data_IF_758337796255
#
_entry.id   IF_758337796255
#
_cell.length_a   1.000
_cell.length_b   1.000
_cell.length_c   1.000
_cell.angle_alpha   90.00
_cell.angle_beta   90.00
_cell.angle_gamma   90.00
#
_symmetry.space_group_name_H-M   'P 1'
#
loop_
_entity.id
_entity.type
_entity.pdbx_description
1 polymer ?
#
# COMPACT_ATOMS: atom_id res chain seq x y z
N UNK A 1 16.45 -13.81 -20.63
CA UNK A 1 15.94 -12.44 -21.02
C UNK A 1 14.82 -11.31 -20.27
N UNK A 2 14.05 -11.73 -19.82
CA UNK A 2 13.38 -10.48 -18.59
C UNK A 2 14.32 -10.06 -17.70
N UNK A 3 15.09 -11.23 -17.18
CA UNK A 3 16.07 -10.51 -15.83
C UNK A 3 17.03 -9.44 -16.20
N UNK A 4 17.03 -9.56 -17.40
CA UNK A 4 17.82 -8.72 -17.85
C UNK A 4 17.57 -7.41 -18.73
N UNK A 5 16.23 -7.33 -19.29
CA UNK A 5 15.44 -6.54 -19.68
C UNK A 5 14.88 -5.59 -18.34
N UNK A 6 14.61 -6.33 -16.99
CA UNK A 6 14.18 -6.28 -15.90
C UNK A 6 15.55 -5.10 -15.06
N UNK A 7 16.58 -5.59 -15.26
CA UNK A 7 17.91 -4.61 -14.80
C UNK A 7 18.44 -3.63 -15.74
N UNK A 8 17.94 -3.85 -16.89
CA UNK A 8 17.78 -2.36 -18.07
C UNK A 8 16.97 -1.20 -17.55
N UNK A 9 15.46 -1.82 -17.24
CA UNK A 9 14.42 -0.43 -16.87
C UNK A 9 14.75 -0.02 -15.66
N UNK A 10 14.88 -0.94 -14.26
CA UNK A 10 15.16 -0.69 -12.80
C UNK A 10 16.71 -0.61 -12.42
N UNK A 11 17.05 0.44 -11.68
CA UNK A 11 18.49 0.02 -10.88
C UNK A 11 17.54 -0.45 -9.57
N UNK A 12 18.99 -0.64 -8.73
CA UNK A 12 18.56 -1.29 -7.50
C UNK A 12 17.88 -0.78 -6.65
N UNK A 13 17.74 0.66 -6.69
CA UNK A 13 16.84 1.89 -5.64
C UNK A 13 15.75 1.88 -6.38
N UNK A 14 14.80 1.36 -7.54
CA UNK A 14 14.05 1.25 -8.17
C UNK A 14 13.47 -0.31 -7.86
N UNK A 15 14.20 -0.76 -8.03
CA UNK A 15 13.81 -2.57 -7.85
C UNK A 15 13.41 -2.62 -5.92
N UNK A 16 13.99 -2.04 -4.92
CA UNK A 16 13.68 -1.88 -3.72
C UNK A 16 12.14 -0.88 -3.35
N UNK A 17 12.34 0.21 -3.78
CA UNK A 17 10.83 0.98 -4.07
C UNK A 17 9.87 0.01 -4.44
N UNK A 18 9.86 -0.69 -5.38
CA UNK A 18 9.14 -1.74 -6.25
C UNK A 18 8.74 -2.67 -5.34
N UNK A 19 9.65 -3.39 -4.43
CA UNK A 19 9.30 -4.73 -4.02
C UNK A 19 8.47 -3.84 -2.51
N UNK A 20 8.81 -2.68 -2.31
CA UNK A 20 8.02 -2.18 -1.28
C UNK A 20 6.44 -1.91 -1.22
N UNK A 21 6.56 -1.49 -2.25
CA UNK A 21 5.09 -1.57 -2.69
C UNK A 21 4.14 -2.21 -3.16
N UNK A 22 4.90 -3.88 -3.57
CA UNK A 22 4.58 -4.51 -3.38
C UNK A 22 3.61 -5.58 -1.96
N UNK A 23 4.11 -4.94 -1.23
CA UNK A 23 3.77 -5.55 -0.04
C UNK A 23 2.49 -4.61 0.00
N UNK A 24 1.56 -4.01 -0.53
CA UNK A 24 0.48 -3.61 -0.24
C UNK A 24 -0.59 -4.45 -1.31
N UNK A 25 -0.21 -5.21 -1.50
CA UNK A 25 -1.26 -6.56 -2.69
C UNK A 25 -2.45 -7.04 -1.66
N UNK A 26 -3.58 -6.22 -2.20
CA UNK A 26 -4.27 -7.25 -1.73
C UNK A 26 -4.90 -8.98 -1.71
N UNK A 27 -4.09 -8.83 -3.08
CA UNK A 27 -3.99 -10.41 -3.27
C UNK A 27 -3.82 -11.33 -1.95
N UNK A 28 -4.66 -12.43 -2.14
CA UNK A 28 -4.78 -13.46 -1.14
C UNK A 28 -4.59 -12.99 0.29
N UNK A 29 -5.49 -12.31 0.44
CA UNK A 29 -5.91 -11.38 2.25
C UNK A 29 -4.66 -10.65 2.02
N UNK A 30 -3.85 -9.66 1.56
CA UNK A 30 -2.78 -8.87 2.00
C UNK A 30 -1.79 -9.69 2.35
N UNK A 31 -1.48 -11.41 1.76
CA UNK A 31 0.06 -12.25 2.35
C UNK A 31 1.15 -11.75 2.32
N UNK A 32 1.03 -10.95 1.54
CA UNK A 32 2.66 -9.56 0.74
C UNK A 32 3.01 -8.65 1.76
N UNK A 33 2.13 -7.99 3.16
CA UNK A 33 2.43 -7.59 3.79
C UNK A 33 3.68 -7.34 4.55
N UNK A 34 4.47 -6.38 4.49
CA UNK A 34 5.77 -6.40 5.55
C UNK A 34 5.69 -5.11 6.11
N UNK A 35 5.71 -5.04 6.97
CA UNK A 35 5.63 -3.43 7.83
C UNK A 35 6.79 -2.60 8.01
N UNK A 36 7.79 -3.51 7.89
CA UNK A 36 8.79 -2.84 7.86
C UNK A 36 9.65 -2.41 6.11
N UNK A 37 8.98 -3.19 5.21
CA UNK A 37 9.12 -2.79 4.02
C UNK A 37 8.61 -1.61 3.26
N UNK A 38 7.25 -1.45 4.15
CA UNK A 38 6.42 -0.54 4.30
C UNK A 38 7.16 0.93 4.42
N UNK A 39 7.57 0.90 5.98
CA UNK A 39 8.47 1.74 6.40
C UNK A 39 9.86 2.38 5.78
N UNK A 40 10.28 0.97 5.22
CA UNK A 40 11.28 1.72 4.20
C UNK A 40 11.01 2.28 2.93
N UNK A 41 9.60 2.14 2.82
CA UNK A 41 8.85 3.08 1.53
C UNK A 41 9.24 4.28 2.06
N UNK A 42 8.05 4.85 3.16
CA UNK A 42 8.54 6.13 3.43
C UNK A 42 9.83 7.03 3.84
N UNK A 43 10.84 6.29 4.01
CA UNK A 43 12.27 6.93 4.08
C UNK A 43 12.83 7.52 2.57
N UNK A 44 11.74 6.33 1.88
CA UNK A 44 12.48 7.23 0.70
C UNK A 44 11.97 8.16 -0.25
N UNK A 45 11.19 8.89 0.40
CA UNK A 45 10.34 10.10 0.58
C UNK A 45 10.79 11.13 2.11
N UNK A 46 11.46 12.03 2.00
CA UNK A 46 12.23 12.55 3.08
C UNK A 46 11.33 14.00 3.04
N UNK A 47 11.09 14.53 1.92
CA UNK A 47 10.29 16.11 2.46
C UNK A 47 9.00 15.59 2.75
N UNK A 48 8.31 14.30 2.51
CA UNK A 48 6.43 13.87 2.82
C UNK A 48 6.64 13.40 4.55
N UNK A 49 7.58 12.81 4.48
CA UNK A 49 7.58 11.85 5.75
C UNK A 49 9.16 12.16 6.47
N UNK A 50 8.91 12.70 7.73
CA UNK A 50 9.74 12.92 8.88
C UNK A 50 10.08 11.63 9.92
N UNK A 51 10.89 11.52 10.15
CA UNK A 51 11.07 10.82 11.61
C UNK A 51 9.96 10.33 12.35
N UNK A 52 9.44 11.25 12.79
CA UNK A 52 8.71 11.33 13.71
C UNK A 52 7.47 10.88 12.87
N UNK A 53 7.13 10.62 12.12
CA UNK A 53 5.66 10.61 10.88
C UNK A 53 6.27 9.12 10.74
N UNK A 54 7.46 8.60 10.38
CA UNK A 54 7.65 7.32 9.87
C UNK A 54 7.39 6.32 11.36
N UNK A 55 7.96 6.83 12.85
CA UNK A 55 7.49 6.37 13.97
C UNK A 55 6.07 6.10 14.49
N UNK A 56 4.94 7.22 13.94
CA UNK A 56 3.84 7.21 13.62
C UNK A 56 3.19 6.06 12.81
N UNK A 57 3.45 6.23 11.64
CA UNK A 57 3.37 5.54 10.54
C UNK A 57 3.34 3.76 10.93
N UNK A 58 4.56 3.49 11.61
CA UNK A 58 4.52 1.97 12.66
C UNK A 58 3.41 1.50 12.62
N UNK A 59 2.68 2.28 13.65
CA UNK A 59 1.75 2.21 14.60
C UNK A 59 -0.10 2.08 13.83
N UNK A 60 0.36 2.92 12.52
CA UNK A 60 -0.77 2.85 11.66
C UNK A 60 -0.78 2.14 10.59
N UNK A 61 -0.06 1.11 10.06
CA UNK A 61 -0.08 0.24 9.67
C UNK A 61 -0.28 -1.40 10.20
N UNK A 62 0.12 -1.33 11.40
CA UNK A 62 -0.52 -2.48 11.89
C UNK A 62 -2.44 -1.98 12.06
N UNK A 63 -2.84 -1.08 12.44
CA UNK A 63 -4.60 -1.28 12.13
C UNK A 63 -4.45 -0.44 10.84
N UNK A 64 -4.00 -0.27 9.96
CA UNK A 64 -4.30 -0.62 8.53
C UNK A 64 -4.69 -2.18 7.75
N UNK A 65 -3.55 -2.77 8.07
CA UNK A 65 -3.51 -4.64 8.01
C UNK A 65 -4.61 -4.99 8.34
N UNK A 66 -5.15 -4.62 10.30
CA UNK A 66 -6.77 -5.36 10.60
C UNK A 66 -7.75 -4.48 9.71
N UNK A 67 -7.78 -3.58 9.65
CA UNK A 67 -8.94 -3.11 8.95
C UNK A 67 -9.37 -3.59 7.46
N UNK A 68 -8.09 -3.62 6.43
CA UNK A 68 -8.05 -4.21 5.40
C UNK A 68 -8.53 -5.78 5.20
N UNK A 69 -8.15 -6.52 6.69
CA UNK A 69 -8.02 -7.97 6.13
C UNK A 69 -9.48 -8.18 7.16
N UNK A 70 -10.11 -7.00 7.94
CA UNK A 70 -11.23 -7.80 8.25
C UNK A 70 -12.89 -7.01 7.55
N UNK A 71 -12.90 -6.20 6.86
CA UNK A 71 -13.22 -5.85 5.36
C UNK A 71 -13.52 -6.45 4.36
N UNK A 72 -14.92 -7.05 4.37
CA UNK A 72 -15.25 -7.78 3.00
C UNK A 72 -14.79 -6.83 1.46
N UNK A 73 -15.06 -6.38 2.03
CA UNK A 73 -15.10 -4.84 0.29
C UNK A 73 -13.46 -4.99 0.12
N UNK A 74 -12.48 -5.16 0.73
CA UNK A 74 -11.04 -5.32 0.74
C UNK A 74 -10.40 -6.84 0.41
N UNK A 75 -11.07 -7.66 0.05
CA UNK A 75 -10.94 -9.22 -0.16
C UNK A 75 -10.95 -9.21 -1.48
N UNK A 76 -10.09 -10.38 -2.19
CA UNK A 76 -9.99 -10.19 -3.30
C UNK A 76 -10.11 -9.56 -4.36
N UNK A 77 -9.41 -8.29 -4.56
CA UNK A 77 -9.17 -7.26 -4.99
C UNK A 77 -8.44 -8.31 -6.43
N UNK A 78 -7.88 -7.96 -7.59
CA UNK A 78 -7.13 -8.38 -8.33
C UNK A 78 -5.52 -7.35 -8.33
N UNK A 79 -6.03 -6.19 -7.69
CA UNK A 79 -3.98 -5.71 -7.26
C UNK A 79 -4.62 -4.21 -7.19
N UNK A 80 -3.48 -3.77 -7.06
CA UNK A 80 -3.17 -1.89 -6.45
C UNK A 80 -4.31 -1.08 -7.30
N UNK A 81 -4.74 -1.33 -8.64
CA UNK A 81 -5.42 -0.15 -8.99
C UNK A 81 -6.75 -0.72 -8.21
N UNK A 82 -7.43 -1.66 -8.14
CA UNK A 82 -8.70 -1.84 -7.22
C UNK A 82 -8.81 -1.39 -6.27
N UNK A 83 -7.61 -1.82 -5.63
CA UNK A 83 -7.37 -1.27 -3.64
C UNK A 83 -7.72 -0.13 -3.99
N UNK A 84 -6.51 0.91 -4.61
CA UNK A 84 -6.37 2.42 -4.94
C UNK A 84 -8.15 2.80 -5.30
N UNK A 85 -8.88 2.44 -5.60
CA UNK A 85 -9.92 2.64 -6.62
C UNK A 85 -11.15 2.18 -5.57
N UNK A 86 -10.85 1.33 -4.62
CA UNK A 86 -11.65 1.06 -3.37
C UNK A 86 -11.68 1.62 -2.19
N UNK A 87 -10.70 1.96 -1.68
CA UNK A 87 -10.21 3.11 -0.59
C UNK A 87 -10.86 4.43 -1.00
N UNK A 88 -10.53 5.22 -2.47
CA UNK A 88 -11.53 6.31 -2.56
C UNK A 88 -12.79 6.36 -2.35
N UNK A 89 -13.36 5.36 -3.18
CA UNK A 89 -14.79 5.03 -2.95
C UNK A 89 -15.33 4.66 -1.79
N UNK A 90 -14.45 3.98 -0.61
CA UNK A 90 -14.79 4.07 0.54
C UNK A 90 -14.63 5.74 1.37
N UNK A 91 -13.47 5.89 1.05
CA UNK A 91 -13.27 7.57 1.77
C UNK A 91 -14.48 8.46 1.59
N UNK A 92 -14.88 8.40 -0.02
CA UNK A 92 -16.07 9.23 -0.45
C UNK A 92 -17.34 9.04 0.45
N UNK A 93 -17.97 7.26 0.82
CA UNK A 93 -18.88 6.98 1.74
C UNK A 93 -18.64 7.29 3.14
N UNK A 94 -17.46 7.79 3.45
CA UNK A 94 -17.55 7.97 5.26
C UNK A 94 -17.80 9.57 4.92
N UNK A 95 -17.16 10.30 3.99
CA UNK A 95 -17.45 11.67 3.58
C UNK A 95 -18.72 11.95 3.67
N UNK A 96 -19.54 11.53 2.57
CA UNK A 96 -20.92 11.55 2.16
C UNK A 96 -21.82 10.61 2.54
N UNK A 97 -22.20 10.32 3.59
CA UNK A 97 -23.45 9.32 4.17
C UNK A 97 -24.55 8.64 3.47
N UNK A 98 -25.03 10.39 2.98
CA UNK A 98 -26.41 10.41 1.84
C UNK A 98 -26.19 9.73 1.17
N UNK A 99 -26.20 9.17 0.52
CA UNK A 99 -26.81 8.60 -0.69
C UNK A 99 -27.00 9.50 -1.71
N UNK A 100 -27.73 9.49 -3.36
CA UNK A 100 -28.29 9.78 -4.25
C UNK A 100 -29.78 9.79 -4.09
N UNK A 101 -30.19 11.09 -3.84
CA UNK A 101 -31.48 11.36 -3.73
C UNK A 101 -32.70 10.47 -5.05
#
# INVERSE_FOLDING_TARGET
MQLQELNNRFNEVNTELLLCVACLSPIDAFSSFDKRKLLHLAEFYPIEFSSIEINLLDNQLESYIIDMTSHQGFLNLSGLTDLATRMILNLVMVLAPEGPR
#
